data_IF_757796115555
#
_entry.id   IF_757796115555
#
_cell.length_a   1.000
_cell.length_b   1.000
_cell.length_c   1.000
_cell.angle_alpha   90.00
_cell.angle_beta   90.00
_cell.angle_gamma   90.00
#
_symmetry.space_group_name_H-M   'P 1'
#
loop_
_entity.id
_entity.type
_entity.pdbx_description
1 polymer ?
#
# COMPACT_ATOMS: atom_id res chain seq x y z
N UNK A 1 25.23 3.47 15.05
CA UNK A 1 24.40 2.41 14.71
C UNK A 1 23.66 2.37 13.87
N UNK A 2 24.17 1.49 12.91
CA UNK A 2 23.73 1.85 10.99
C UNK A 2 22.62 1.19 11.32
N UNK A 3 21.21 2.01 11.00
CA UNK A 3 20.09 1.23 10.80
C UNK A 3 19.78 0.71 9.28
N UNK A 4 18.95 -0.26 8.83
CA UNK A 4 18.36 -0.78 7.59
C UNK A 4 18.43 -0.01 6.40
N UNK A 5 18.18 1.65 7.18
CA UNK A 5 17.78 2.57 6.15
C UNK A 5 18.74 3.48 5.56
N UNK A 6 20.13 2.85 6.04
CA UNK A 6 21.01 3.60 5.80
C UNK A 6 21.89 3.52 3.86
N UNK A 7 21.08 3.24 3.46
CA UNK A 7 20.93 3.26 1.70
C UNK A 7 19.56 3.15 1.17
N UNK A 8 19.35 4.74 0.93
CA UNK A 8 18.28 5.00 -0.22
C UNK A 8 17.58 3.69 -1.39
N UNK A 9 18.49 3.09 -1.58
CA UNK A 9 18.82 2.36 -2.63
C UNK A 9 17.76 1.12 -2.39
N UNK A 10 18.20 0.43 -0.86
CA UNK A 10 18.06 -0.77 0.00
C UNK A 10 16.37 -0.67 -0.25
N UNK A 11 15.86 0.61 0.65
CA UNK A 11 14.68 0.87 0.68
C UNK A 11 13.84 0.85 -1.16
N UNK A 12 14.55 1.35 -1.64
CA UNK A 12 13.78 1.44 -3.22
C UNK A 12 13.75 0.37 -4.10
N UNK A 13 14.76 -0.53 -3.40
CA UNK A 13 15.03 -2.06 -3.83
C UNK A 13 13.42 -2.72 -3.66
N UNK A 14 13.06 -2.44 -2.46
CA UNK A 14 11.74 -3.11 -2.07
C UNK A 14 10.53 -2.95 -3.01
N UNK A 15 10.26 -1.47 -2.89
CA UNK A 15 8.94 -1.00 -4.08
C UNK A 15 9.33 -1.07 -5.78
N UNK A 16 10.67 -1.65 -5.85
CA UNK A 16 10.96 -1.60 -7.57
C UNK A 16 9.81 -2.70 -8.21
N UNK A 17 9.86 -3.90 -7.01
CA UNK A 17 9.30 -4.95 -7.59
C UNK A 17 7.59 -5.22 -7.72
N UNK A 18 7.00 -4.25 -6.71
CA UNK A 18 5.92 -3.80 -6.96
C UNK A 18 5.56 -2.95 -8.64
N UNK A 19 6.28 -1.95 -8.35
CA UNK A 19 6.21 -0.93 -9.60
C UNK A 19 6.47 -1.39 -11.02
N UNK A 20 7.67 -2.74 -11.06
CA UNK A 20 7.77 -3.33 -12.46
C UNK A 20 6.80 -4.29 -12.39
N UNK A 21 6.09 -4.35 -11.69
CA UNK A 21 4.79 -5.60 -12.08
C UNK A 21 3.61 -4.36 -12.04
N UNK A 22 3.48 -3.48 -11.68
CA UNK A 22 2.64 -2.55 -12.29
C UNK A 22 3.43 -2.03 -14.00
N UNK A 23 4.11 -1.91 -14.19
CA UNK A 23 4.79 -1.40 -15.69
C UNK A 23 4.43 -2.89 -16.92
N UNK A 24 4.38 -3.67 -16.01
CA UNK A 24 3.71 -4.97 -16.86
C UNK A 24 2.37 -4.82 -17.16
N UNK A 25 1.30 -3.95 -16.67
CA UNK A 25 -0.08 -3.86 -16.99
C UNK A 25 -0.55 -2.62 -17.73
N UNK A 26 0.01 -2.45 -18.99
CA UNK A 26 -0.58 -1.35 -19.75
C UNK A 26 -1.88 0.03 -19.49
N UNK A 27 -3.13 -0.93 -19.41
CA UNK A 27 -4.22 -0.02 -18.19
C UNK A 27 -4.26 0.28 -17.40
N UNK A 28 -3.40 0.13 -16.14
CA UNK A 28 -2.90 -0.12 -14.96
C UNK A 28 -2.38 1.60 -15.08
N UNK A 29 -0.86 1.78 -15.90
CA UNK A 29 -0.46 2.79 -15.80
C UNK A 29 -1.15 3.54 -16.87
N UNK A 30 -1.36 3.24 -17.69
CA UNK A 30 -2.26 4.60 -18.29
C UNK A 30 -3.39 5.24 -17.30
N UNK A 31 -4.17 4.43 -16.65
CA UNK A 31 -5.37 5.25 -15.98
C UNK A 31 -5.21 5.72 -14.91
N UNK A 32 -3.61 5.80 -14.68
CA UNK A 32 -2.80 6.61 -13.34
C UNK A 32 -2.30 7.92 -13.63
N UNK A 33 -2.96 9.34 -13.68
CA UNK A 33 -2.28 10.48 -14.23
C UNK A 33 -1.77 11.53 -12.93
N UNK A 34 -2.33 10.65 -11.93
CA UNK A 34 -1.98 11.49 -10.44
C UNK A 34 -1.33 9.94 -9.69
N UNK A 35 -0.12 10.82 -8.61
CA UNK A 35 0.32 9.82 -7.77
C UNK A 35 0.09 10.56 -6.28
N UNK A 36 0.04 10.56 -4.63
CA UNK A 36 -0.02 11.05 -3.58
C UNK A 36 1.31 9.88 -3.03
N UNK A 37 2.35 9.97 -2.74
CA UNK A 37 3.33 9.01 -1.92
C UNK A 37 3.25 10.15 -0.78
N UNK A 38 3.26 8.72 0.16
CA UNK A 38 2.92 9.05 1.80
C UNK A 38 4.28 8.31 2.45
N UNK A 39 4.84 9.40 3.16
CA UNK A 39 6.07 9.09 3.42
C UNK A 39 7.07 8.71 2.65
N UNK A 40 7.60 9.72 1.49
CA UNK A 40 8.16 9.80 0.53
C UNK A 40 9.78 9.75 0.40
N UNK A 41 9.92 9.92 1.87
CA UNK A 41 11.20 9.98 2.11
C UNK A 41 12.15 10.71 0.77
N UNK A 42 13.15 9.97 -0.12
CA UNK A 42 14.17 10.54 -0.75
C UNK A 42 13.80 11.25 -2.45
N UNK A 43 12.01 10.45 -2.35
CA UNK A 43 11.37 10.44 -3.59
C UNK A 43 11.89 9.38 -4.82
N UNK A 44 12.27 8.79 -4.41
CA UNK A 44 12.88 7.76 -5.67
C UNK A 44 11.68 6.85 -6.41
N UNK A 45 10.62 6.56 -5.80
CA UNK A 45 9.52 6.15 -5.75
C UNK A 45 8.53 6.97 -6.80
N UNK A 46 8.73 8.53 -6.67
CA UNK A 46 8.27 9.49 -6.83
C UNK A 46 8.90 9.66 -8.44
N UNK A 47 10.14 9.32 -8.81
CA UNK A 47 10.87 9.56 -9.78
C UNK A 47 10.62 8.31 -10.70
N UNK A 48 10.36 7.21 -10.23
CA UNK A 48 10.07 6.17 -11.20
C UNK A 48 8.40 6.67 -11.94
N UNK A 49 7.62 7.14 -10.99
CA UNK A 49 6.68 7.26 -11.31
C UNK A 49 6.77 8.32 -12.42
N UNK A 50 7.18 9.60 -12.00
CA UNK A 50 6.83 10.60 -13.06
C UNK A 50 8.05 10.60 -14.08
N UNK A 51 8.55 9.80 -14.24
CA UNK A 51 9.28 9.30 -15.75
C UNK A 51 8.87 8.28 -16.47
N UNK A 52 7.37 7.49 -16.21
CA UNK A 52 7.21 6.13 -17.03
C UNK A 52 6.63 6.80 -18.34
N UNK A 53 7.13 5.66 -19.41
CA UNK A 53 6.23 5.95 -20.88
C UNK A 53 5.20 5.01 -21.17
N UNK A 54 4.41 5.03 -21.84
CA UNK A 54 3.78 4.12 -22.66
C UNK A 54 4.61 2.95 -23.02
N UNK A 55 4.10 1.42 -22.92
CA UNK A 55 4.98 -0.06 -23.45
C UNK A 55 5.19 0.03 -25.01
N UNK A 56 4.65 0.75 -25.83
CA UNK A 56 5.06 1.41 -26.83
C UNK A 56 6.21 1.52 -27.26
N UNK A 57 7.21 0.23 -27.47
CA UNK A 57 8.57 0.34 -28.15
C UNK A 57 8.99 0.62 -28.94
N UNK A 58 8.12 1.16 -29.79
CA UNK A 58 8.49 1.45 -30.79
C UNK A 58 7.86 3.41 -30.97
N UNK A 59 7.30 3.83 -30.24
CA UNK A 59 6.34 4.94 -30.06
C UNK A 59 6.65 5.31 -28.39
N UNK A 60 7.46 4.89 -27.92
CA UNK A 60 7.07 5.75 -26.06
C UNK A 60 6.79 7.28 -26.00
N UNK A 61 5.49 7.13 -25.31
CA UNK A 61 4.96 8.11 -25.03
C UNK A 61 5.16 8.65 -23.36
N UNK A 62 5.60 9.74 -23.03
CA UNK A 62 5.66 9.89 -21.85
C UNK A 62 4.18 9.96 -20.78
N UNK A 63 3.81 8.83 -19.98
CA UNK A 63 2.64 9.25 -19.11
C UNK A 63 2.18 10.60 -18.42
N UNK A 64 3.67 11.18 -18.24
CA UNK A 64 3.18 12.41 -17.53
C UNK A 64 2.57 12.68 -15.76
N UNK A 65 2.77 11.19 -15.54
CA UNK A 65 2.31 11.33 -13.89
C UNK A 65 2.99 12.16 -13.27
N UNK A 66 2.13 13.15 -12.40
CA UNK A 66 1.94 14.15 -11.46
C UNK A 66 1.98 13.73 -9.85
N UNK A 67 3.53 13.59 -9.72
CA UNK A 67 3.66 12.92 -8.28
C UNK A 67 3.56 14.35 -7.11
N UNK A 68 2.85 14.07 -6.13
CA UNK A 68 2.92 14.77 -4.98
C UNK A 68 3.84 13.72 -3.73
N UNK A 69 4.66 13.99 -3.32
CA UNK A 69 4.95 13.76 -1.67
C UNK A 69 4.75 14.31 -1.02
N UNK A 70 4.56 13.61 0.45
CA UNK A 70 4.43 14.13 1.68
C UNK A 70 5.38 13.28 2.67
N UNK A 71 6.27 13.86 3.50
CA UNK A 71 6.93 13.44 4.92
C UNK A 71 7.56 14.27 5.62
N UNK A 72 7.21 13.96 6.75
CA UNK A 72 7.20 14.40 7.81
C UNK A 72 9.14 15.49 8.09
N UNK A 73 10.06 14.42 6.92
CA UNK A 73 11.26 15.19 7.15
C UNK A 73 11.43 15.78 5.90
N UNK A 74 12.46 16.89 5.43
CA UNK A 74 12.64 17.02 4.32
C UNK A 74 13.74 16.36 3.48
N UNK A 75 13.55 15.10 3.59
CA UNK A 75 14.69 14.23 2.65
C UNK A 75 14.48 14.16 1.30
N UNK A 76 13.40 14.69 0.47
CA UNK A 76 13.35 14.73 -0.86
C UNK A 76 14.45 15.25 -1.51
N UNK A 77 15.72 15.03 -2.30
CA UNK A 77 16.29 14.50 -3.23
C UNK A 77 15.86 15.10 -4.93
N UNK A 78 14.95 14.63 -4.92
CA UNK A 78 14.22 14.36 -6.45
C UNK A 78 13.90 15.37 -6.97
N UNK A 79 14.44 16.32 -8.01
CA UNK A 79 13.88 17.04 -8.46
C UNK A 79 13.90 17.03 -10.25
N UNK A 80 11.86 16.55 -10.50
CA UNK A 80 11.42 16.96 -12.02
C UNK A 80 10.06 18.05 -11.58
N UNK A 81 10.24 17.78 -13.01
CA UNK A 81 8.99 19.45 -13.39
C UNK A 81 7.26 18.91 -12.57
N UNK A 82 7.43 16.94 -12.51
CA UNK A 82 6.25 16.26 -12.56
C UNK A 82 6.20 16.39 -10.82
N UNK A 83 7.05 16.49 -10.48
CA UNK A 83 7.39 15.96 -8.64
C UNK A 83 7.08 17.50 -8.05
N UNK A 84 6.09 16.98 -7.10
CA UNK A 84 5.93 18.51 -5.87
C UNK A 84 6.13 17.57 -4.32
N UNK A 85 6.95 17.98 -3.58
CA UNK A 85 7.42 17.82 -1.99
C UNK A 85 6.51 18.69 -1.17
N UNK A 86 6.26 18.07 0.25
CA UNK A 86 5.32 18.85 0.79
C UNK A 86 6.06 18.21 2.35
N UNK A 87 6.79 19.09 3.28
CA UNK A 87 6.89 18.64 4.37
C UNK A 87 5.71 18.48 5.40
N UNK A 88 5.14 17.72 5.88
CA UNK A 88 3.86 17.54 6.35
C UNK A 88 3.78 16.20 6.96
N UNK A 89 2.99 16.15 8.06
CA UNK A 89 2.01 14.48 8.69
C UNK A 89 1.64 14.52 7.82
N UNK A 90 1.85 13.28 7.21
CA UNK A 90 0.48 12.40 6.39
C UNK A 90 -0.72 11.54 6.73
N UNK A 91 -0.19 11.72 8.60
CA UNK A 91 -1.37 10.68 9.16
C UNK A 91 -2.26 12.41 9.88
N UNK A 92 -1.74 13.46 10.00
CA UNK A 92 -3.16 13.92 10.51
C UNK A 92 -3.14 15.01 9.42
N UNK A 93 -2.42 16.21 8.67
CA UNK A 93 -2.58 17.38 8.45
C UNK A 93 -1.40 17.46 6.97
N UNK A 94 -2.21 16.84 5.85
CA UNK A 94 -1.55 17.03 4.48
C UNK A 94 -1.77 18.05 4.33
N UNK A 95 -2.46 19.47 4.60
CA UNK A 95 -2.12 20.63 3.88
C UNK A 95 -2.36 20.52 2.46
N UNK A 96 -2.90 19.67 1.89
CA UNK A 96 -2.71 18.76 0.61
C UNK A 96 -4.41 20.19 0.02
N UNK A 97 -3.90 21.01 -0.94
CA UNK A 97 -5.25 21.50 -1.85
C UNK A 97 -6.20 20.30 -2.02
N UNK A 98 -7.24 20.86 -1.96
CA UNK A 98 -8.65 19.44 -2.12
C UNK A 98 -9.21 18.54 -3.21
N UNK A 99 -7.70 18.30 -3.29
CA UNK A 99 -7.27 17.71 -4.90
C UNK A 99 -7.08 15.86 -4.83
N UNK A 100 -8.41 15.26 -5.20
CA UNK A 100 -7.54 13.34 -5.20
C UNK A 100 -7.00 13.00 -5.97
N UNK A 101 -6.36 11.83 -5.88
CA UNK A 101 -5.36 11.48 -6.55
C UNK A 101 -6.01 10.21 -7.26
N UNK A 102 -5.39 9.52 -8.55
CA UNK A 102 -5.70 8.53 -8.73
C UNK A 102 -5.07 7.19 -7.95
N UNK A 103 -3.85 7.35 -7.64
CA UNK A 103 -2.87 6.48 -6.23
C UNK A 103 -2.74 7.06 -5.46
N UNK A 104 -2.78 6.29 -3.90
CA UNK A 104 -2.12 6.60 -3.16
C UNK A 104 -1.05 5.42 -3.13
N UNK A 105 0.32 5.90 -2.46
CA UNK A 105 1.34 4.78 -2.62
C UNK A 105 2.11 5.13 -1.16
N UNK A 106 2.24 4.28 -0.80
CA UNK A 106 3.15 4.42 0.78
C UNK A 106 3.41 3.05 0.97
N UNK A 107 5.22 3.02 0.53
CA UNK A 107 6.05 2.28 0.85
C UNK A 107 6.68 2.58 2.29
N UNK A 108 6.66 1.52 3.07
CA UNK A 108 8.04 1.68 4.02
C UNK A 108 7.43 2.85 5.26
N UNK A 109 6.40 3.23 5.42
CA UNK A 109 5.96 4.32 6.35
C UNK A 109 4.63 4.12 7.09
N UNK A 110 3.85 3.42 6.89
CA UNK A 110 2.26 2.64 7.16
C UNK A 110 2.35 2.31 8.81
N UNK A 111 3.61 1.86 8.92
CA UNK A 111 3.92 0.99 10.04
C UNK A 111 4.26 2.23 11.08
N UNK A 112 4.60 3.33 11.13
CA UNK A 112 4.66 4.49 11.75
C UNK A 112 3.72 5.17 12.20
N UNK A 113 2.37 5.05 11.56
CA UNK A 113 0.70 5.88 12.09
C UNK A 113 0.56 5.38 13.51
N UNK A 114 -0.26 6.30 14.34
CA UNK A 114 -0.14 6.31 15.30
C UNK A 114 -1.67 5.62 15.14
N UNK A 115 -2.70 6.12 14.67
CA UNK A 115 -3.82 6.17 14.08
C UNK A 115 -4.20 5.65 12.84
N UNK A 116 -4.20 4.84 12.82
CA UNK A 116 -4.68 3.72 11.51
C UNK A 116 -5.76 3.64 11.04
N UNK A 117 -6.84 3.78 11.57
CA UNK A 117 -8.06 3.69 11.28
C UNK A 117 -8.29 5.23 10.67
N UNK A 118 -8.59 6.10 11.18
CA UNK A 118 -8.12 7.73 10.86
C UNK A 118 -7.71 7.73 9.83
N UNK A 119 -6.44 7.42 9.63
CA UNK A 119 -5.65 7.80 8.70
C UNK A 119 -6.00 7.30 7.43
N UNK A 120 -6.57 5.70 7.36
CA UNK A 120 -7.20 5.16 5.99
C UNK A 120 -8.50 5.53 5.62
N UNK A 121 -9.29 6.41 6.81
CA UNK A 121 -10.33 7.09 6.35
C UNK A 121 -9.83 8.81 5.21
N UNK A 122 -8.82 9.00 6.04
CA UNK A 122 -8.39 10.53 5.60
C UNK A 122 -8.21 10.30 4.00
N UNK A 123 -7.52 9.21 4.01
CA UNK A 123 -6.36 9.07 2.82
C UNK A 123 -7.66 8.52 1.92
N UNK A 124 -8.53 7.71 1.97
CA UNK A 124 -9.88 6.88 0.99
C UNK A 124 -10.61 9.01 0.65
N UNK A 125 -10.29 9.77 1.45
CA UNK A 125 -11.33 10.84 0.82
C UNK A 125 -10.52 11.84 -0.14
N UNK A 126 -8.89 11.01 0.24
CA UNK A 126 -8.45 12.11 -0.94
C UNK A 126 -7.90 10.95 -2.46
N UNK A 127 -8.38 9.73 -2.18
CA UNK A 127 -8.62 9.14 -3.61
C UNK A 127 -9.95 9.24 -4.22
N UNK A 128 -9.67 9.16 -5.95
CA UNK A 128 -10.15 9.23 -6.88
C UNK A 128 -11.67 8.42 -6.72
N UNK A 129 -12.91 8.33 -6.91
CA UNK A 129 -13.88 7.47 -7.17
C UNK A 129 -13.49 5.72 -7.55
N UNK A 130 -12.38 5.75 -8.19
CA UNK A 130 -11.90 4.50 -8.89
C UNK A 130 -10.64 4.61 -8.65
N UNK A 131 -10.16 5.32 -7.60
CA UNK A 131 -8.58 5.14 -7.05
C UNK A 131 -8.09 3.92 -6.50
N UNK A 132 -6.80 4.02 -6.36
CA UNK A 132 -6.29 2.79 -5.21
C UNK A 132 -5.30 3.18 -4.58
N UNK A 133 -4.70 2.63 -3.37
CA UNK A 133 -3.89 2.41 -2.82
C UNK A 133 -3.36 1.52 -2.55
N UNK A 134 -1.59 1.43 -2.70
CA UNK A 134 -0.56 0.62 -2.75
C UNK A 134 0.15 0.78 -1.50
N UNK A 135 -0.47 0.10 -0.51
CA UNK A 135 0.65 -0.47 1.18
C UNK A 135 1.69 -1.80 0.65
N UNK A 136 2.77 -0.74 1.12
CA UNK A 136 3.99 -1.74 1.36
C UNK A 136 4.38 -2.00 2.82
N UNK A 137 4.07 -2.85 3.49
CA UNK A 137 4.51 -2.84 4.95
C UNK A 137 5.41 -3.76 5.63
N UNK A 138 5.70 -3.86 6.76
CA UNK A 138 6.75 -4.95 7.34
C UNK A 138 5.66 -5.52 7.84
N UNK A 139 5.70 -6.95 7.82
CA UNK A 139 5.16 -7.94 8.48
C UNK A 139 5.64 -8.96 9.32
N UNK A 140 4.70 -9.08 10.41
CA UNK A 140 5.15 -9.72 11.61
C UNK A 140 4.81 -10.93 11.04
N UNK A 141 6.13 -11.52 10.95
CA UNK A 141 6.56 -13.36 10.85
C UNK A 141 6.88 -13.67 12.21
N UNK A 142 7.05 -14.58 12.61
CA UNK A 142 7.97 -15.29 13.21
C UNK A 142 8.89 -14.80 13.95
N UNK A 143 8.61 -14.68 15.51
CA UNK A 143 8.86 -14.10 17.03
C UNK A 143 10.30 -13.89 17.03
N UNK A 144 10.90 -15.04 16.68
CA UNK A 144 12.27 -15.07 17.08
C UNK A 144 13.21 -14.68 16.15
N UNK A 145 13.08 -14.96 14.77
CA UNK A 145 13.62 -14.25 13.40
C UNK A 145 13.98 -12.82 13.35
N UNK A 146 12.70 -12.08 13.59
CA UNK A 146 12.01 -10.42 13.61
C UNK A 146 12.14 -9.94 15.10
N UNK A 147 12.94 -10.76 16.03
CA UNK A 147 12.73 -9.99 17.29
C UNK A 147 13.76 -9.29 17.21
N UNK A 148 15.06 -8.80 16.80
CA UNK A 148 16.47 -8.70 16.48
C UNK A 148 16.05 -7.41 15.24
N UNK A 149 14.91 -7.48 14.43
CA UNK A 149 14.67 -6.88 12.97
C UNK A 149 13.68 -5.57 13.81
N UNK A 150 12.99 -6.24 14.87
CA UNK A 150 11.97 -4.96 15.31
C UNK A 150 12.90 -3.70 16.45
N UNK A 151 13.78 -4.27 16.96
CA UNK A 151 14.59 -3.70 17.91
C UNK A 151 15.23 -2.67 17.08
N UNK A 152 15.60 -2.85 15.56
CA UNK A 152 15.71 -2.04 14.76
C UNK A 152 14.84 -0.71 14.56
N UNK A 153 13.23 -1.07 14.47
CA UNK A 153 12.45 -0.25 14.23
C UNK A 153 12.04 0.78 15.38
N UNK A 154 13.09 1.23 15.69
CA UNK A 154 12.65 2.57 16.83
C UNK A 154 11.30 3.29 15.96
N UNK A 155 10.22 3.31 17.26
CA UNK A 155 8.93 4.19 16.62
C UNK A 155 8.13 3.34 15.93
N UNK A 156 8.21 2.14 15.17
CA UNK A 156 7.05 1.62 14.86
C UNK A 156 6.20 1.47 15.91
N UNK A 157 4.83 1.48 15.47
CA UNK A 157 3.20 1.80 16.37
C UNK A 157 2.83 0.20 15.95
N UNK A 158 3.03 -0.05 14.70
CA UNK A 158 2.37 -1.66 14.20
C UNK A 158 2.99 -2.23 13.23
N UNK A 159 2.96 -3.75 13.49
CA UNK A 159 3.10 -4.92 13.46
C UNK A 159 2.12 -5.25 12.45
N UNK A 160 1.96 -5.34 10.80
CA UNK A 160 1.04 -5.66 10.29
C UNK A 160 1.40 -7.09 10.05
N UNK A 161 0.04 -8.28 10.38
CA UNK A 161 -0.07 -9.54 9.52
C UNK A 161 -1.22 -9.35 8.36
N UNK A 162 -1.33 -10.16 7.38
CA UNK A 162 -2.42 -9.90 6.45
C UNK A 162 -4.16 -9.83 6.71
N UNK A 163 -4.30 -10.79 7.56
CA UNK A 163 -5.26 -10.39 8.35
C UNK A 163 -5.70 -9.32 8.66
N UNK A 164 -4.53 -8.90 9.82
CA UNK A 164 -4.70 -7.35 10.60
C UNK A 164 -5.30 -6.36 9.51
N UNK A 165 -4.12 -6.19 8.17
CA UNK A 165 -3.82 -4.96 7.31
C UNK A 165 -5.13 -5.15 6.64
N UNK A 166 -6.15 -6.56 5.96
CA UNK A 166 -7.14 -6.82 5.50
C UNK A 166 -8.55 -6.39 6.19
N UNK A 167 -8.29 -6.45 7.69
CA UNK A 167 -9.39 -5.78 8.15
C UNK A 167 -9.16 -4.37 8.33
N UNK A 168 -8.54 -3.79 8.88
CA UNK A 168 -8.02 -2.29 8.63
C UNK A 168 -8.67 -1.43 7.41
N UNK A 169 -7.92 -2.43 6.13
CA UNK A 169 -8.73 -2.06 4.84
C UNK A 169 -9.72 -1.64 4.73
N UNK A 170 -10.44 -3.06 4.61
CA UNK A 170 -12.40 -3.57 4.91
C UNK A 170 -12.49 -2.34 5.60
N UNK A 171 -12.14 -2.23 6.83
CA UNK A 171 -13.45 -1.25 8.00
C UNK A 171 -13.51 -0.04 7.34
N UNK A 172 -12.51 0.86 6.82
CA UNK A 172 -12.18 1.68 6.66
C UNK A 172 -12.66 2.13 5.03
N UNK A 173 -13.42 1.29 4.75
CA UNK A 173 -14.22 1.18 3.63
C UNK A 173 -13.08 1.21 2.16
N UNK A 174 -11.77 0.87 1.90
CA UNK A 174 -11.51 -0.01 1.10
C UNK A 174 -11.75 -1.48 0.50
N UNK A 175 -11.68 -1.52 -1.24
CA UNK A 175 -12.21 -2.69 -1.49
C UNK A 175 -11.23 -3.97 -1.25
N UNK A 176 -11.14 -4.64 -0.68
CA UNK A 176 -10.19 -5.29 -0.63
C UNK A 176 -10.40 -6.89 -1.23
N UNK A 177 -11.98 -7.01 -1.72
CA UNK A 177 -12.63 -8.05 -2.61
C UNK A 177 -11.90 -7.84 -3.79
N UNK A 178 -11.64 -7.04 -4.50
CA UNK A 178 -11.27 -6.39 -5.99
C UNK A 178 -9.55 -6.57 -6.15
N UNK A 179 -8.96 -6.56 -4.46
CA UNK A 179 -7.10 -5.87 -4.21
C UNK A 179 -6.53 -7.32 -4.51
N UNK A 180 -5.46 -7.20 -4.33
CA UNK A 180 -4.41 -7.65 -5.02
C UNK A 180 -3.38 -7.88 -4.10
N UNK A 181 -2.55 -9.12 -3.67
CA UNK A 181 -2.13 -9.06 -2.52
C UNK A 181 -0.56 -10.36 -2.38
N UNK A 182 0.13 -9.44 -2.31
CA UNK A 182 1.93 -10.00 -2.52
C UNK A 182 2.27 -10.42 -0.98
N UNK A 183 2.55 -11.53 -0.54
CA UNK A 183 3.59 -12.17 0.42
C UNK A 183 4.11 -13.24 -0.37
N UNK A 184 5.71 -13.73 -0.43
CA UNK A 184 6.21 -14.79 -0.63
C UNK A 184 7.29 -15.16 1.20
N UNK A 185 7.26 -16.10 1.02
CA UNK A 185 7.97 -17.04 2.57
C UNK A 185 9.15 -16.14 2.41
N UNK A 186 9.90 -15.80 1.80
CA UNK A 186 11.30 -14.90 2.03
C UNK A 186 11.20 -13.57 1.52
N UNK A 187 10.09 -12.88 1.40
CA UNK A 187 9.77 -11.41 1.78
C UNK A 187 8.93 -11.05 2.97
N UNK A 188 10.36 -10.42 4.16
CA UNK A 188 9.45 -10.02 5.35
C UNK A 188 8.43 -8.65 4.64
N UNK A 189 7.59 -8.47 3.64
CA UNK A 189 6.58 -7.11 3.02
C UNK A 189 5.31 -8.00 2.75
N UNK A 190 4.34 -7.10 3.49
CA UNK A 190 3.22 -7.26 2.46
C UNK A 190 2.97 -6.34 1.18
N UNK A 191 2.81 -6.74 0.12
CA UNK A 191 2.54 -5.80 -0.61
C UNK A 191 0.67 -5.79 -0.66
N UNK A 192 0.04 -4.54 -0.41
CA UNK A 192 -1.23 -4.64 -0.95
C UNK A 192 -1.53 -3.44 -1.82
N UNK A 193 -2.40 -4.19 -2.53
CA UNK A 193 -3.09 -2.83 -3.73
C UNK A 193 -4.95 -3.66 -3.37
N UNK A 194 -5.42 -2.19 -3.45
CA UNK A 194 -6.84 -2.06 -3.17
C UNK A 194 -7.54 -0.77 -3.08
N UNK A 195 -8.78 -0.60 -3.87
CA UNK A 195 -9.54 0.11 -4.01
C UNK A 195 -10.59 1.04 -3.19
N UNK A 196 -10.55 2.17 -3.89
CA UNK A 196 -11.42 3.04 -3.12
C UNK A 196 -13.21 2.40 -3.16
N UNK A 197 -13.43 1.65 -2.01
CA UNK A 197 -14.94 1.36 -2.17
C UNK A 197 -15.99 2.45 -2.12
N UNK A 198 -17.22 2.57 -2.29
CA UNK A 198 -18.28 3.29 -2.60
C UNK A 198 -19.12 3.17 -1.29
N UNK A 199 -19.04 2.18 -0.63
CA UNK A 199 -19.18 1.84 0.75
C UNK A 199 -18.76 3.17 1.61
N UNK A 200 -19.41 3.36 2.99
CA UNK A 200 -18.88 3.94 3.61
C UNK A 200 -18.10 3.50 5.01
N UNK A 201 -17.21 3.94 5.52
CA UNK A 201 -16.54 3.44 6.54
C UNK A 201 -16.94 2.85 7.56
N UNK A 202 -16.82 2.03 8.28
CA UNK A 202 -16.65 1.06 8.98
C UNK A 202 -16.37 1.52 10.56
N UNK A 203 -17.48 1.10 11.98
CA UNK A 203 -16.77 1.44 13.00
C UNK A 203 -15.58 0.49 13.44
N UNK A 204 -14.76 0.64 14.11
CA UNK A 204 -13.58 -0.72 14.51
C UNK A 204 -14.75 -1.37 15.71
N UNK A 205 -14.67 -2.38 15.34
CA UNK A 205 -15.47 -4.05 16.23
C UNK A 205 -16.22 -3.97 14.80
N UNK A 206 -16.33 -3.73 14.35
CA UNK A 206 -17.19 -4.53 13.19
C UNK A 206 -16.96 -5.57 13.25
N UNK A 207 -17.58 -6.56 13.04
CA UNK A 207 -17.11 -8.43 12.95
C UNK A 207 -16.98 -9.15 11.60
N UNK A 208 -16.07 -9.91 11.36
CA UNK A 208 -15.23 -10.55 9.89
C UNK A 208 -16.70 -10.56 9.03
N UNK A 209 -17.87 -11.04 9.75
CA UNK A 209 -19.27 -11.27 8.55
C UNK A 209 -19.34 -10.44 8.11
N UNK A 210 -19.63 -9.37 8.89
CA UNK A 210 -20.51 -8.24 8.59
C UNK A 210 -19.56 -7.76 7.42
N UNK A 211 -18.08 -7.79 7.46
CA UNK A 211 -17.35 -7.53 6.31
C UNK A 211 -17.34 -8.26 5.40
N UNK A 212 -17.57 -9.45 5.19
CA UNK A 212 -17.85 -10.38 4.14
C UNK A 212 -18.85 -10.06 3.72
N UNK A 213 -20.34 -10.13 4.33
CA UNK A 213 -21.41 -9.91 3.57
C UNK A 213 -21.32 -8.70 2.73
N UNK A 214 -20.78 -7.34 3.27
CA UNK A 214 -20.39 -6.49 2.61
C UNK A 214 -19.87 -6.36 1.28
N UNK A 215 -19.48 -7.49 1.47
CA UNK A 215 -18.36 -7.92 -0.14
C UNK A 215 -17.18 -7.29 -0.33
N UNK A 216 -16.23 -6.75 0.96
CA UNK A 216 -15.24 -6.26 0.97
C UNK A 216 -14.09 -7.11 1.29
N UNK A 217 -14.46 -8.38 1.14
CA UNK A 217 -13.54 -9.28 1.67
C UNK A 217 -13.43 -9.93 0.44
N UNK A 218 -11.86 -10.33 0.33
CA UNK A 218 -11.73 -11.74 -1.21
C UNK A 218 -12.54 -12.68 -1.03
N UNK A 219 -13.14 -13.57 -2.36
CA UNK A 219 -13.66 -14.46 -2.06
C UNK A 219 -13.42 -15.44 -1.08
N UNK A 220 -12.45 -15.57 -1.47
CA UNK A 220 -12.06 -16.90 -0.33
C UNK A 220 -11.86 -16.70 0.66
N UNK A 221 -11.56 -15.60 1.27
CA UNK A 221 -11.55 -15.11 2.91
C UNK A 221 -12.95 -15.14 3.36
N UNK A 222 -13.85 -14.48 2.77
CA UNK A 222 -15.14 -14.39 2.87
C UNK A 222 -15.77 -15.86 3.16
N UNK A 223 -15.65 -16.72 2.16
CA UNK A 223 -16.36 -18.34 2.42
C UNK A 223 -15.49 -18.75 3.54
N UNK A 224 -14.17 -18.82 3.75
CA UNK A 224 -13.63 -19.19 5.07
C UNK A 224 -14.06 -18.81 6.00
N UNK A 225 -14.51 -17.40 6.32
CA UNK A 225 -15.56 -16.92 7.65
C UNK A 225 -16.99 -16.96 7.61
N UNK A 226 -17.51 -17.36 6.76
CA UNK A 226 -18.88 -17.94 6.68
C UNK A 226 -18.94 -19.44 6.94
N UNK A 227 -18.19 -19.82 6.76
CA UNK A 227 -18.26 -21.55 6.62
C UNK A 227 -17.50 -21.85 7.90
N UNK A 228 -16.80 -21.30 8.56
CA UNK A 228 -16.38 -21.66 10.14
C UNK A 228 -15.89 -20.62 11.25
N UNK A 229 -16.06 -19.26 10.72
CA UNK A 229 -15.94 -17.95 12.05
C UNK A 229 -14.60 -17.41 12.04
N UNK A 230 -14.21 -18.32 11.42
CA UNK A 230 -12.70 -17.77 11.13
C UNK A 230 -12.01 -17.53 9.56
N UNK A 231 -10.75 -16.91 9.98
CA UNK A 231 -9.53 -17.09 8.50
C UNK A 231 -8.77 -18.53 8.79
N UNK A 232 -8.35 -18.98 7.44
CA UNK A 232 -7.45 -20.08 7.98
C UNK A 232 -6.67 -19.51 6.52
N UNK A 233 -5.67 -20.15 6.64
CA UNK A 233 -4.37 -20.04 6.21
C UNK A 233 -4.56 -20.44 4.21
N UNK A 234 -5.73 -21.53 3.87
CA UNK A 234 -5.90 -21.60 2.54
C UNK A 234 -6.81 -20.43 1.87
N UNK A 235 -7.38 -19.67 2.77
CA UNK A 235 -8.58 -18.60 2.45
C UNK A 235 -7.65 -17.58 2.17
N UNK A 236 -6.32 -17.70 2.40
CA UNK A 236 -5.85 -15.89 2.07
C UNK A 236 -4.48 -16.56 0.97
N UNK A 237 -4.91 -17.48 -0.02
CA UNK A 237 -4.31 -17.90 -1.12
C UNK A 237 -5.00 -16.68 -2.47
N UNK A 238 -4.53 -15.51 -2.08
CA UNK A 238 -4.92 -14.36 -2.93
C UNK A 238 -4.49 -14.74 -4.14
N UNK A 239 -5.24 -13.60 -5.61
CA UNK A 239 -4.18 -13.10 -6.54
C UNK A 239 -3.45 -11.62 -6.03
N UNK A 240 -2.36 -11.95 -7.18
CA UNK A 240 -1.46 -11.14 -7.81
C UNK A 240 -1.75 -10.23 -8.96
N UNK A 241 -1.14 -9.16 -8.60
CA UNK A 241 -1.00 -8.22 -10.41
C UNK A 241 -1.03 -9.37 -11.46
N UNK A 242 0.09 -10.05 -11.61
CA UNK A 242 -0.06 -11.07 -13.00
C UNK A 242 -1.14 -12.60 -12.75
N UNK A 243 -1.77 -12.35 -11.86
CA UNK A 243 -3.15 -13.62 -11.73
C UNK A 243 -2.14 -14.69 -10.71
N UNK A 244 -1.08 -14.64 -10.30
CA UNK A 244 -0.30 -15.98 -9.58
C UNK A 244 -0.96 -15.69 -7.83
N UNK A 245 -1.12 -16.73 -7.76
CA UNK A 245 -1.62 -17.09 -6.63
C UNK A 245 -0.49 -17.12 -5.35
N UNK A 246 -0.71 -15.91 -4.31
CA UNK A 246 0.32 -16.02 -3.26
C UNK A 246 -0.31 -16.59 -2.39
N UNK A 247 0.86 -17.78 -1.88
CA UNK A 247 0.93 -18.43 -1.01
C UNK A 247 0.91 -17.91 0.71
N UNK A 248 0.55 -17.91 1.46
CA UNK A 248 0.49 -17.05 2.33
C UNK A 248 1.07 -17.89 3.52
N UNK A 249 2.12 -18.76 3.50
CA UNK A 249 3.08 -19.40 4.38
C UNK A 249 3.44 -18.49 5.41
N UNK A 250 2.62 -18.58 6.61
CA UNK A 250 3.59 -18.18 8.23
C UNK A 250 3.91 -19.19 8.62
N UNK A 251 4.86 -18.86 8.65
CA UNK A 251 5.76 -19.97 9.98
C UNK A 251 7.12 -18.56 10.80
#
# INVERSE_FOLDING_TARGET
>A
MKTWFDSPEASHAHSLRTLNTFYEFDDFMESVASVLDLGCGQGLDMLWWSTRTTRDLNNPRPLNIKCTGVDLINHCITRHPLITFRSRDFETDMDLPAKRFDLLWCHDAFQYVRDPYNTLVRWRERTNKNGMLVLIVPQTTNTVRNRQQWEALDGCHYHWTLPSLMYMLAVTGWDCAGGFWRKQPDDAWIHAVVYRSEQAPKGLGTRWYDLADAGLLPESAAAGIRKRGYLAQQDLLLPWLDKSLTSYLNY
#
